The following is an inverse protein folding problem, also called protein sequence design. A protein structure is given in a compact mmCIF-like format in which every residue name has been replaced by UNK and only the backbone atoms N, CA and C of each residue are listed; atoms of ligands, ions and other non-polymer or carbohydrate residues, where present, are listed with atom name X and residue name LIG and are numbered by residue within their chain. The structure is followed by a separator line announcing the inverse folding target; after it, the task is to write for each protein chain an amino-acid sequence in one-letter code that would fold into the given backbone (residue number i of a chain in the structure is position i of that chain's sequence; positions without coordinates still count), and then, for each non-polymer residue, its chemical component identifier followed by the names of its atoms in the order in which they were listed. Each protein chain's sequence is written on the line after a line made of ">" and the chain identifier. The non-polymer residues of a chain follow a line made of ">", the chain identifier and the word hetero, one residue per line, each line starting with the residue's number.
data_IF_690156997645
#
_entry.id   IF_690156997645
#
_cell.length_a   1.000
_cell.length_b   1.000
_cell.length_c   1.000
_cell.angle_alpha   90.00
_cell.angle_beta   90.00
_cell.angle_gamma   90.00
#
_symmetry.space_group_name_H-M   'P 1'
#
loop_
_entity.id
_entity.type
_entity.pdbx_description
1 polymer ?
#
# COMPACT_ATOMS: atom_id res chain seq x y z
N UNK A 1 -16.52 36.18 -25.49
CA UNK A 1 -15.34 35.90 -24.89
C UNK A 1 -14.55 34.97 -24.78
N UNK A 2 -12.83 35.40 -25.02
CA UNK A 2 -11.71 34.70 -25.35
C UNK A 2 -11.32 34.43 -23.91
N UNK A 3 -11.33 33.04 -23.56
CA UNK A 3 -10.49 32.74 -22.43
C UNK A 3 -9.38 32.22 -22.28
N UNK A 4 -8.39 33.12 -22.35
CA UNK A 4 -6.73 32.92 -22.18
C UNK A 4 -6.26 31.85 -21.06
N UNK A 5 -5.90 30.60 -20.95
CA UNK A 5 -5.70 30.31 -20.08
C UNK A 5 -3.93 29.84 -20.25
N UNK A 6 -3.37 30.48 -18.77
CA UNK A 6 -1.86 30.72 -18.77
C UNK A 6 -1.63 29.33 -17.86
N UNK A 7 -0.96 28.47 -18.83
CA UNK A 7 -0.24 27.78 -17.90
C UNK A 7 1.27 27.83 -17.85
N UNK A 8 0.73 27.76 -15.98
CA UNK A 8 2.96 27.77 -15.33
C UNK A 8 3.45 26.87 -15.43
N UNK A 9 4.11 26.01 -16.16
CA UNK A 9 5.13 24.49 -15.88
C UNK A 9 5.60 24.66 -14.62
N UNK A 10 5.85 23.38 -13.88
CA UNK A 10 7.02 23.18 -12.86
C UNK A 10 7.92 21.89 -12.95
N UNK A 11 8.53 22.40 -13.34
CA UNK A 11 9.92 21.58 -13.55
C UNK A 11 10.29 21.13 -12.31
N UNK A 12 9.80 19.82 -12.03
CA UNK A 12 10.56 19.24 -10.64
C UNK A 12 11.87 18.83 -10.73
N UNK A 13 12.65 18.68 -12.15
CA UNK A 13 14.33 18.66 -12.33
C UNK A 13 14.88 19.97 -11.77
N UNK A 14 14.21 20.79 -11.58
CA UNK A 14 14.52 22.05 -11.13
C UNK A 14 14.84 22.57 -9.65
N UNK A 15 14.45 21.56 -9.00
CA UNK A 15 13.95 21.00 -7.88
C UNK A 15 15.33 20.32 -7.18
N UNK A 16 15.54 20.58 -5.73
CA UNK A 16 16.97 19.44 -5.15
C UNK A 16 16.14 18.72 -3.96
N UNK A 17 16.23 17.28 -4.50
CA UNK A 17 15.46 16.05 -3.44
C UNK A 17 16.43 15.90 -1.99
N UNK A 18 17.87 16.29 -2.20
CA UNK A 18 19.05 16.47 -0.84
C UNK A 18 18.42 17.59 0.37
N UNK A 19 17.85 18.74 -0.35
CA UNK A 19 17.82 19.66 0.53
C UNK A 19 16.01 19.57 1.50
N UNK A 20 15.29 19.13 0.46
CA UNK A 20 14.10 18.24 1.19
C UNK A 20 14.28 17.35 2.27
N UNK A 21 14.95 16.43 1.88
CA UNK A 21 15.52 15.00 2.89
C UNK A 21 16.05 15.88 3.78
N UNK A 22 17.33 16.82 3.90
CA UNK A 22 17.16 17.75 4.99
C UNK A 22 16.50 18.17 5.87
N UNK A 23 16.01 18.94 5.30
CA UNK A 23 14.92 19.17 6.12
C UNK A 23 13.99 18.60 6.91
N UNK A 24 13.44 17.79 6.36
CA UNK A 24 12.79 16.43 6.60
C UNK A 24 13.01 15.65 7.80
N UNK A 25 14.35 14.99 7.67
CA UNK A 25 15.61 15.06 9.01
C UNK A 25 15.52 15.66 9.95
N UNK A 26 15.99 16.84 9.66
CA UNK A 26 16.11 18.02 10.93
C UNK A 26 14.60 17.86 11.63
N UNK A 27 13.52 18.11 10.93
CA UNK A 27 12.22 18.14 11.95
C UNK A 27 12.07 16.78 12.15
N UNK A 28 12.34 15.61 12.10
CA UNK A 28 12.19 14.74 12.41
C UNK A 28 13.48 14.46 13.76
N UNK A 29 14.74 15.01 13.53
CA UNK A 29 15.22 15.09 14.96
C UNK A 29 14.71 16.29 15.88
N UNK A 30 14.20 17.11 15.88
CA UNK A 30 13.90 18.15 16.79
C UNK A 30 11.94 17.56 17.30
N UNK A 31 11.83 16.61 16.55
CA UNK A 31 10.53 15.82 17.06
C UNK A 31 9.21 16.77 16.03
N UNK A 32 9.45 17.72 15.54
CA UNK A 32 8.67 18.05 14.49
C UNK A 32 7.55 17.43 13.97
N UNK A 33 6.28 17.91 13.92
CA UNK A 33 5.61 16.68 12.90
C UNK A 33 5.64 17.58 11.18
N UNK A 34 5.66 16.76 10.41
CA UNK A 34 5.86 16.71 9.10
C UNK A 34 4.39 17.76 8.45
N UNK A 35 4.30 18.85 7.97
CA UNK A 35 3.04 19.70 7.40
C UNK A 35 2.25 18.55 6.37
N UNK A 36 1.37 18.08 5.83
CA UNK A 36 0.78 18.26 4.43
C UNK A 36 1.56 18.87 3.24
N UNK A 37 2.69 20.14 3.22
CA UNK A 37 3.09 20.96 2.29
C UNK A 37 4.36 19.81 2.27
N UNK A 38 4.98 19.26 3.64
CA UNK A 38 6.27 18.20 3.80
C UNK A 38 5.75 16.80 3.08
N UNK A 39 5.09 16.55 3.28
CA UNK A 39 4.47 15.44 2.64
C UNK A 39 4.05 15.12 1.14
N UNK A 40 3.78 16.31 0.68
CA UNK A 40 3.99 16.95 -0.99
C UNK A 40 5.14 16.91 -1.26
N UNK A 41 6.09 17.36 -0.82
CA UNK A 41 7.07 17.61 -1.33
C UNK A 41 8.13 16.45 -1.44
N UNK A 42 8.04 15.39 -0.21
CA UNK A 42 8.38 13.93 -0.13
C UNK A 42 8.00 13.29 -1.02
N UNK A 43 6.90 12.97 -1.42
CA UNK A 43 5.91 12.02 -2.26
C UNK A 43 6.75 12.42 -3.56
N UNK A 44 7.09 13.39 -4.21
CA UNK A 44 8.01 14.12 -5.39
C UNK A 44 9.69 13.92 -5.41
N UNK A 45 10.07 13.87 -4.35
CA UNK A 45 11.81 13.69 -4.10
C UNK A 45 12.14 12.73 -5.43
N UNK A 46 11.12 11.80 -5.75
CA UNK A 46 11.86 10.77 -6.46
C UNK A 46 12.35 11.37 -7.67
N UNK A 47 11.62 12.49 -8.27
CA UNK A 47 11.02 13.67 -9.56
C UNK A 47 12.05 14.79 -9.80
N UNK A 48 13.02 14.65 -8.43
CA UNK A 48 14.07 15.73 -8.12
C UNK A 48 15.13 15.46 -9.06
N UNK A 49 15.99 16.20 -8.98
CA UNK A 49 17.34 16.33 -8.59
C UNK A 49 18.01 16.21 -7.59
N UNK A 50 19.07 15.58 -7.35
CA UNK A 50 19.67 15.09 -6.32
C UNK A 50 21.03 14.16 -6.55
N UNK A 51 21.87 14.07 -5.26
CA UNK A 51 23.12 12.88 -5.14
C UNK A 51 23.01 11.69 -5.47
N UNK A 52 21.42 11.09 -4.81
CA UNK A 52 21.44 9.96 -4.83
C UNK A 52 20.50 9.28 -5.94
N UNK A 53 21.04 8.19 -6.46
CA UNK A 53 19.67 7.47 -7.31
C UNK A 53 18.67 7.08 -7.19
N UNK A 54 17.40 7.18 -8.02
CA UNK A 54 16.13 7.38 -7.85
C UNK A 54 15.57 6.36 -7.12
N UNK A 55 16.16 5.15 -7.20
CA UNK A 55 15.63 3.79 -6.41
C UNK A 55 16.21 4.40 -4.86
N UNK A 56 17.22 4.97 -4.63
CA UNK A 56 17.46 5.47 -3.01
C UNK A 56 16.59 6.47 -2.47
N UNK A 57 16.23 7.70 -3.40
CA UNK A 57 15.63 8.39 -3.14
C UNK A 57 13.99 8.04 -2.60
N UNK A 58 13.57 6.91 -3.44
CA UNK A 58 12.27 6.23 -3.36
C UNK A 58 12.18 5.72 -1.62
N UNK A 59 13.51 4.74 -1.14
CA UNK A 59 13.75 4.34 -0.09
C UNK A 59 13.65 5.22 0.86
N UNK A 60 14.50 6.30 0.86
CA UNK A 60 14.83 7.60 1.33
C UNK A 60 13.56 8.16 2.01
N UNK A 61 12.62 7.99 0.73
CA UNK A 61 11.11 8.77 1.27
C UNK A 61 10.10 8.16 1.83
N UNK A 62 10.16 6.60 1.67
CA UNK A 62 9.47 6.05 2.61
C UNK A 62 9.66 5.58 3.84
N UNK A 63 11.13 5.82 3.94
CA UNK A 63 11.67 5.59 5.72
C UNK A 63 11.52 6.96 6.26
N UNK A 64 11.18 8.17 5.90
CA UNK A 64 11.09 9.24 6.33
C UNK A 64 9.37 9.74 6.67
N UNK A 65 8.52 8.75 5.77
CA UNK A 65 7.29 8.67 6.08
C UNK A 65 6.99 7.96 6.78
N UNK A 66 7.71 7.04 7.42
CA UNK A 66 7.06 5.27 8.07
C UNK A 66 7.08 5.72 9.42
N UNK A 67 7.67 6.55 10.25
CA UNK A 67 7.82 7.02 11.55
C UNK A 67 6.42 7.43 11.73
N UNK A 68 5.70 8.08 11.11
CA UNK A 68 4.51 8.98 11.23
C UNK A 68 2.84 8.04 11.34
N UNK A 69 2.10 7.78 11.60
CA UNK A 69 0.78 7.21 11.81
C UNK A 69 0.17 7.88 11.14
N UNK A 70 0.05 9.08 10.24
CA UNK A 70 -0.80 10.19 9.96
C UNK A 70 -1.34 8.76 8.68
N UNK A 71 -2.59 9.50 8.18
CA UNK A 71 -3.17 9.16 7.03
C UNK A 71 -1.83 9.58 5.75
N UNK A 72 -2.05 11.22 6.51
CA UNK A 72 -0.91 11.73 5.07
C UNK A 72 0.20 10.66 5.07
N UNK A 73 0.84 10.09 5.70
CA UNK A 73 2.39 9.14 5.21
C UNK A 73 1.85 8.10 4.96
N UNK A 74 0.55 7.43 5.26
CA UNK A 74 0.23 6.38 4.27
C UNK A 74 -0.07 6.23 2.55
N UNK A 75 -0.52 7.43 3.02
CA UNK A 75 -1.14 8.05 1.44
C UNK A 75 0.20 8.63 0.52
N UNK A 76 1.19 8.96 0.85
CA UNK A 76 2.84 9.04 0.46
C UNK A 76 3.38 7.91 0.50
N UNK A 77 3.25 7.09 1.29
CA UNK A 77 3.76 5.62 1.08
C UNK A 77 3.21 5.00 -0.27
N UNK A 78 1.75 5.11 -0.88
CA UNK A 78 1.03 4.78 -1.77
C UNK A 78 1.55 5.12 -2.94
N UNK A 79 1.50 6.79 -3.00
CA UNK A 79 1.98 7.60 -4.11
C UNK A 79 3.67 7.33 -4.61
N UNK A 80 4.41 6.98 -3.35
CA UNK A 80 5.82 6.66 -4.11
C UNK A 80 5.88 5.12 -4.51
N UNK A 81 5.03 3.86 -3.66
CA UNK A 81 4.77 2.95 -4.23
C UNK A 81 4.22 3.45 -6.19
N UNK A 82 3.54 4.07 -6.34
CA UNK A 82 2.55 4.10 -7.80
C UNK A 82 3.56 4.68 -8.41
N UNK A 83 4.68 5.86 -8.01
CA UNK A 83 5.55 6.07 -9.05
C UNK A 83 6.79 5.29 -9.05
N UNK A 84 7.18 4.58 -8.82
CA UNK A 84 8.07 3.12 -8.05
C UNK A 84 7.89 2.55 -9.22
N UNK A 85 6.75 1.84 -9.19
CA UNK A 85 6.16 0.88 -10.46
C UNK A 85 6.14 1.59 -11.74
N UNK A 86 6.08 2.78 -11.82
CA UNK A 86 6.12 3.49 -12.66
C UNK A 86 7.89 3.86 -13.51
N UNK A 87 8.88 4.08 -12.89
CA UNK A 87 10.10 4.85 -13.14
C UNK A 87 11.45 3.91 -12.80
N UNK A 88 10.71 2.44 -11.89
CA UNK A 88 11.93 1.65 -11.67
C UNK A 88 12.01 0.18 -12.51
N UNK A 89 12.89 -0.50 -12.49
CA UNK A 89 13.07 -1.74 -13.12
C UNK A 89 11.90 -2.94 -11.80
N UNK A 90 12.30 -3.72 -12.40
CA UNK A 90 11.33 -4.98 -12.37
C UNK A 90 12.06 -5.44 -10.93
N UNK A 91 13.55 -5.38 -10.47
CA UNK A 91 14.48 -5.73 -9.58
C UNK A 91 14.67 -4.50 -8.42
N UNK A 92 14.38 -3.36 -8.96
CA UNK A 92 14.71 -1.90 -8.10
C UNK A 92 13.07 -2.03 -7.56
N UNK A 93 11.86 -2.28 -8.06
CA UNK A 93 10.44 -2.10 -7.31
C UNK A 93 10.40 -3.04 -6.27
N UNK A 94 11.28 -4.38 -6.65
CA UNK A 94 11.05 -5.67 -5.22
C UNK A 94 12.28 -5.41 -4.30
N UNK A 95 12.73 -4.47 -4.49
CA UNK A 95 13.55 -3.57 -3.15
C UNK A 95 12.37 -2.46 -2.58
N UNK A 96 11.92 -2.26 -3.25
CA UNK A 96 11.05 -0.78 -2.73
C UNK A 96 9.97 -1.65 -2.03
N UNK A 97 9.51 -2.93 -2.96
CA UNK A 97 8.26 -3.42 -2.09
C UNK A 97 8.74 -4.29 -0.51
N UNK A 98 10.32 -4.34 -0.58
CA UNK A 98 10.46 -4.92 1.22
C UNK A 98 10.74 -3.33 1.83
N UNK A 99 11.17 -2.63 1.72
CA UNK A 99 10.99 -1.46 2.35
C UNK A 99 9.57 -1.36 2.82
N UNK A 100 8.54 -1.20 2.23
CA UNK A 100 7.19 -0.81 2.32
C UNK A 100 6.42 -1.72 2.77
N UNK A 101 7.29 -2.96 3.44
CA UNK A 101 6.44 -4.18 4.04
C UNK A 101 6.51 -3.88 5.18
N UNK A 102 7.80 -3.01 5.53
CA UNK A 102 8.13 -2.57 7.26
C UNK A 102 7.07 -1.53 7.46
N UNK A 103 6.69 -0.56 6.79
CA UNK A 103 5.56 0.34 6.90
C UNK A 103 4.62 -0.81 6.96
N UNK A 104 3.67 0.26 8.20
CA UNK A 104 2.20 -0.22 8.91
C UNK A 104 1.12 -0.78 7.65
N UNK A 105 1.21 0.42 6.66
CA UNK A 105 0.71 0.41 5.36
C UNK A 105 1.14 -0.65 4.48
N UNK A 106 2.04 -1.62 4.69
CA UNK A 106 2.89 -3.10 4.21
C UNK A 106 1.64 -4.14 4.57
N UNK A 107 1.83 -3.59 6.40
CA UNK A 107 1.29 -4.99 7.27
C UNK A 107 0.21 -5.25 7.13
N UNK A 108 -0.45 -3.96 6.91
CA UNK A 108 -2.13 -4.12 6.93
C UNK A 108 -2.39 -4.72 5.78
N UNK A 109 -1.92 -4.28 4.25
CA UNK A 109 -1.76 -5.19 3.07
C UNK A 109 -1.80 -6.81 2.70
N UNK A 110 -0.82 -6.97 4.13
CA UNK A 110 -0.44 -8.86 4.23
C UNK A 110 -1.58 -9.31 4.95
N UNK A 111 -2.08 -8.31 6.24
CA UNK A 111 -2.75 -8.68 6.67
C UNK A 111 -4.06 -9.28 5.92
N UNK A 112 -4.78 -8.38 4.78
CA UNK A 112 -5.61 -8.70 4.13
C UNK A 112 -5.50 -9.85 3.21
N UNK A 113 -4.47 -9.43 2.71
CA UNK A 113 -4.36 -10.36 1.39
C UNK A 113 -3.99 -11.94 2.39
N UNK A 114 -3.66 -11.96 3.66
CA UNK A 114 -3.86 -13.54 4.32
C UNK A 114 -5.06 -13.85 4.98
N UNK A 115 -5.92 -12.82 4.93
CA UNK A 115 -7.42 -13.50 5.53
C UNK A 115 -8.28 -13.47 4.58
N UNK A 116 -8.26 -12.83 2.85
CA UNK A 116 -8.58 -13.06 2.19
C UNK A 116 -7.99 -14.71 1.50
N UNK A 117 -6.83 -14.87 1.61
CA UNK A 117 -6.35 -16.55 0.95
C UNK A 117 -6.93 -17.51 2.14
N UNK A 118 -6.91 -17.00 3.30
CA UNK A 118 -7.62 -18.07 4.16
C UNK A 118 -9.59 -18.21 4.02
N UNK A 119 -9.61 -16.84 3.92
CA UNK A 119 -11.46 -17.41 3.23
C UNK A 119 -11.63 -18.11 1.81
N UNK A 120 -10.74 -17.53 1.31
CA UNK A 120 -10.70 -18.53 -0.13
C UNK A 120 -10.36 -19.95 -0.46
N UNK A 121 -9.40 -20.39 0.11
CA UNK A 121 -9.06 -21.60 0.63
C UNK A 121 -10.42 -22.75 1.41
N UNK A 122 -10.99 -21.96 2.59
CA UNK A 122 -12.16 -22.42 3.12
C UNK A 122 -13.45 -22.62 2.48
N UNK A 123 -13.40 -21.34 1.44
CA UNK A 123 -14.51 -21.78 0.34
C UNK A 123 -14.12 -22.43 -0.04
N UNK A 124 -12.99 -22.89 -0.68
CA UNK A 124 -12.95 -24.27 -1.99
C UNK A 124 -12.88 -25.26 -1.19
N UNK A 125 -12.40 -25.35 0.65
CA UNK A 125 -12.51 -26.93 0.97
C UNK A 125 -14.08 -27.16 1.52
N UNK A 126 -15.16 -26.56 1.61
CA UNK A 126 -16.40 -26.47 1.51
C UNK A 126 -16.75 -27.24 0.33
N UNK A 127 -16.61 -26.40 -0.84
CA UNK A 127 -17.32 -27.14 -1.74
C UNK A 127 -17.21 -27.99 -2.45
N UNK A 128 -15.50 -28.65 -2.16
CA UNK A 128 -15.20 -30.06 -1.98
C UNK A 128 -15.39 -31.14 -1.15
N UNK A 129 -15.60 -30.32 0.30
CA UNK A 129 -16.55 -31.53 0.80
C UNK A 129 -17.70 -31.84 0.60
N UNK A 130 -18.70 -31.18 0.23
CA UNK A 130 -20.01 -30.99 -0.55
C UNK A 130 -19.87 -31.53 -1.70
N UNK A 131 -18.98 -32.01 -3.00
CA UNK A 131 -19.14 -32.53 -3.78
C UNK A 131 -18.50 -33.87 -3.64
N UNK A 132 -17.35 -34.12 -3.04
CA UNK A 132 -16.93 -35.64 -2.77
C UNK A 132 -17.64 -36.41 -1.59
N UNK A 133 -18.10 -35.57 -0.77
CA UNK A 133 -18.70 -36.59 0.08
C UNK A 133 -20.76 -36.53 0.28
N UNK A 134 -20.95 -35.56 -0.44
CA UNK A 134 -22.28 -35.35 -1.00
C UNK A 134 -22.89 -35.08 0.72
N UNK A 135 -21.99 -34.11 0.88
CA UNK A 135 -22.31 -32.98 2.26
C UNK A 135 -23.31 -31.88 2.09
N UNK A 136 -24.06 -31.35 2.97
CA UNK A 136 -24.96 -30.47 3.10
C UNK A 136 -24.04 -29.08 3.33
N UNK A 137 -24.05 -27.88 3.18
CA UNK A 137 -22.91 -27.02 2.92
C UNK A 137 -23.03 -26.63 4.85
N UNK A 138 -23.93 -27.04 5.69
CA UNK A 138 -23.92 -26.43 7.17
C UNK A 138 -23.07 -27.79 8.08
N UNK A 139 -23.14 -29.26 6.78
CA UNK A 139 -22.55 -30.34 7.19
C UNK A 139 -20.77 -30.23 6.88
N UNK A 140 -20.65 -29.77 5.81
CA UNK A 140 -19.12 -29.26 5.31
C UNK A 140 -18.69 -28.23 6.43
N UNK A 141 -19.09 -26.94 6.74
CA UNK A 141 -18.85 -25.92 7.80
C UNK A 141 -18.64 -26.91 9.08
N UNK A 142 -19.57 -27.49 9.51
CA UNK A 142 -19.26 -28.38 10.55
C UNK A 142 -18.00 -29.20 10.56
N UNK A 143 -18.13 -30.35 9.82
CA UNK A 143 -16.48 -30.96 9.59
C UNK A 143 -14.87 -30.16 9.73
N UNK A 144 -15.54 -28.89 8.91
CA UNK A 144 -14.23 -28.02 9.02
C UNK A 144 -14.25 -27.03 10.53
N UNK A 145 -14.76 -27.53 10.89
CA UNK A 145 -14.98 -26.45 12.20
C UNK A 145 -14.97 -24.95 11.85
N UNK A 146 -15.66 -24.38 11.02
CA UNK A 146 -15.49 -23.15 10.66
C UNK A 146 -16.70 -22.05 11.83
N UNK A 147 -16.09 -21.29 12.69
CA UNK A 147 -16.47 -20.51 13.25
C UNK A 147 -17.86 -20.05 13.58
N UNK A 148 -18.82 -20.09 13.71
CA UNK A 148 -20.40 -19.48 13.78
C UNK A 148 -20.34 -18.20 13.15
N UNK A 149 -19.90 -17.33 13.48
CA UNK A 149 -20.00 -15.65 13.36
C UNK A 149 -19.22 -16.21 11.66
N UNK A 150 -18.90 -16.87 10.85
CA UNK A 150 -18.28 -16.31 9.72
C UNK A 150 -19.21 -17.57 8.77
N UNK A 151 -20.06 -18.05 9.09
CA UNK A 151 -20.98 -19.26 8.34
C UNK A 151 -21.69 -18.16 7.44
N UNK A 152 -22.58 -17.61 7.88
CA UNK A 152 -23.44 -16.71 7.04
C UNK A 152 -22.82 -16.08 6.10
N UNK A 153 -21.52 -15.72 5.97
CA UNK A 153 -20.72 -15.56 4.79
C UNK A 153 -20.59 -16.20 4.15
N UNK A 154 -20.18 -17.51 4.31
CA UNK A 154 -19.67 -18.70 3.54
C UNK A 154 -20.85 -18.86 2.50
N UNK A 155 -22.25 -18.81 3.24
CA UNK A 155 -23.52 -19.81 3.22
C UNK A 155 -23.76 -18.65 1.43
N UNK A 156 -23.74 -17.03 1.57
CA UNK A 156 -24.00 -16.27 0.50
C UNK A 156 -22.80 -16.52 -0.66
N UNK A 157 -21.55 -17.03 -0.46
CA UNK A 157 -20.87 -16.91 -1.34
C UNK A 157 -20.57 -18.41 -2.17
N UNK A 158 -21.14 -19.44 -1.59
CA UNK A 158 -21.23 -20.71 -1.79
C UNK A 158 -22.87 -20.57 -2.62
N UNK A 159 -23.52 -20.50 -1.98
CA UNK A 159 -25.00 -20.19 -2.19
C UNK A 159 -26.05 -18.82 -2.89
N UNK A 160 -25.30 -18.30 -3.95
CA UNK A 160 -25.35 -16.98 -4.36
C UNK A 160 -27.01 -17.22 -4.43
N UNK A 161 -28.18 -16.21 -4.06
CA UNK A 161 -29.44 -16.26 -3.85
C UNK A 161 -29.76 -15.61 -5.34
N UNK A 162 -30.67 -16.90 -6.02
CA UNK A 162 -31.05 -16.84 -7.66
C UNK A 162 -32.21 -15.56 -7.43
#
# INVERSE_FOLDING_TARGET
>A
GLYTYRVQPIYLKDKNADEVFRKLKQKQDNGEAFTEDDYAALSLTPLMSGKMSRKDMFKEAIRLAKPNIELSAEKTTAMLYTLADKFLDRAELDEIKEVIRMTRLGQMLMDEGMEKGIELNQTDSIKKLMKNMNLTIDQAMNALEVPEDKREKYRKTITPDN
#
